data_IF_978716159703
#
_entry.id   IF_978716159703
#
_cell.length_a   1.000
_cell.length_b   1.000
_cell.length_c   1.000
_cell.angle_alpha   90.00
_cell.angle_beta   90.00
_cell.angle_gamma   90.00
#
_symmetry.space_group_name_H-M   'P 1'
#
loop_
_entity.id
_entity.type
_entity.pdbx_description
1 polymer ?
#
# COMPACT_ATOMS: atom_id res chain seq x y z
N UNK A 1 -5.33 11.51 13.94
CA UNK A 1 -5.31 10.35 13.15
C UNK A 1 -5.81 10.84 11.42
N UNK A 2 -6.91 11.61 11.41
CA UNK A 2 -7.34 12.05 10.33
C UNK A 2 -6.81 12.98 9.49
N UNK A 3 -6.08 13.97 10.50
CA UNK A 3 -5.54 15.23 9.31
C UNK A 3 -3.84 14.72 9.24
N UNK A 4 -3.49 13.55 9.39
CA UNK A 4 -1.90 12.88 9.19
C UNK A 4 -2.28 12.15 8.07
N UNK A 5 -3.25 11.24 7.72
CA UNK A 5 -3.61 10.67 6.60
C UNK A 5 -3.91 11.58 5.66
N UNK A 6 -4.27 12.57 5.58
CA UNK A 6 -4.98 13.73 4.54
C UNK A 6 -3.69 14.49 3.85
N UNK A 7 -2.60 14.77 4.46
CA UNK A 7 -1.58 15.20 4.00
C UNK A 7 -0.61 14.38 3.67
N UNK A 8 -0.32 12.85 3.98
CA UNK A 8 0.47 11.97 3.96
C UNK A 8 0.08 11.69 2.59
N UNK A 9 0.59 11.62 1.03
CA UNK A 9 0.71 11.01 -0.08
C UNK A 9 1.50 9.55 -0.10
N UNK A 10 0.42 8.51 0.39
CA UNK A 10 1.01 7.25 0.38
C UNK A 10 2.26 6.57 0.51
N UNK A 11 2.91 6.99 -0.69
CA UNK A 11 3.97 6.76 -1.75
C UNK A 11 5.15 7.61 -1.10
N UNK A 12 4.78 8.77 0.14
CA UNK A 12 6.27 9.73 0.76
C UNK A 12 6.39 9.10 1.91
N UNK A 13 5.22 8.14 2.30
CA UNK A 13 5.66 7.35 3.68
C UNK A 13 6.40 6.06 3.84
N UNK A 14 6.03 5.69 2.67
CA UNK A 14 7.10 4.51 2.49
C UNK A 14 8.73 4.24 1.98
N UNK A 15 8.70 5.85 1.36
CA UNK A 15 10.01 6.47 0.76
C UNK A 15 10.72 7.01 2.02
N UNK A 16 10.03 7.76 2.97
CA UNK A 16 10.29 7.93 4.53
C UNK A 16 11.66 6.48 5.25
N UNK A 17 10.31 5.83 5.69
CA UNK A 17 10.67 4.29 5.89
C UNK A 17 11.83 3.96 5.44
N UNK A 18 12.01 3.75 4.26
CA UNK A 18 12.84 3.12 3.68
C UNK A 18 14.74 4.06 3.54
N UNK A 19 14.01 5.44 3.61
CA UNK A 19 15.48 6.48 3.94
C UNK A 19 15.77 6.27 5.37
N UNK A 20 15.27 6.16 6.26
CA UNK A 20 15.40 5.71 7.38
C UNK A 20 16.27 4.45 7.83
N UNK A 21 16.03 3.39 7.17
CA UNK A 21 16.23 2.32 7.02
C UNK A 21 17.73 2.21 6.35
N UNK A 22 17.92 2.81 5.39
CA UNK A 22 19.17 3.14 4.59
C UNK A 22 20.31 3.67 5.42
N UNK A 23 19.66 4.68 6.22
CA UNK A 23 20.50 5.90 7.07
C UNK A 23 21.12 4.78 8.48
N UNK A 24 20.39 3.89 8.72
CA UNK A 24 20.92 2.94 9.85
C UNK A 24 22.15 1.70 9.45
N UNK A 25 22.30 1.72 8.09
CA UNK A 25 22.87 0.63 7.81
C UNK A 25 22.94 -0.88 7.88
N UNK A 26 22.02 -0.91 8.10
CA UNK A 26 21.43 -2.49 8.32
C UNK A 26 21.00 -3.16 7.16
N UNK A 27 21.59 -4.32 6.64
CA UNK A 27 21.21 -4.91 5.47
C UNK A 27 20.30 -6.45 5.72
N UNK A 28 19.58 -6.08 6.13
CA UNK A 28 18.09 -6.78 6.41
C UNK A 28 17.45 -7.06 5.02
N UNK A 29 17.78 -8.14 4.49
CA UNK A 29 17.11 -8.77 3.04
C UNK A 29 15.36 -8.65 3.16
N UNK A 30 15.03 -9.27 4.66
CA UNK A 30 13.63 -9.58 4.63
C UNK A 30 12.79 -8.10 5.06
N UNK A 31 13.30 -7.30 5.26
CA UNK A 31 13.16 -5.78 5.14
C UNK A 31 12.65 -5.04 3.63
N UNK A 32 14.16 -5.54 3.33
CA UNK A 32 13.70 -4.89 1.53
C UNK A 32 12.73 -5.47 1.11
N UNK A 33 12.52 -6.90 1.00
CA UNK A 33 11.41 -7.60 0.46
C UNK A 33 9.89 -7.20 1.04
N UNK A 34 9.63 -7.08 2.12
CA UNK A 34 8.51 -6.45 3.02
C UNK A 34 8.37 -4.79 2.30
N UNK A 35 9.23 -4.27 1.85
CA UNK A 35 9.19 -2.90 1.26
C UNK A 35 8.77 -2.66 0.24
N UNK A 36 9.62 -3.60 -0.70
CA UNK A 36 9.26 -3.86 -2.12
C UNK A 36 7.40 -4.28 -2.02
N UNK A 37 7.64 -5.24 -1.46
CA UNK A 37 5.68 -5.87 -1.08
C UNK A 37 5.26 -4.50 -1.16
N UNK A 38 5.01 -3.77 -0.25
CA UNK A 38 4.39 -2.73 0.05
C UNK A 38 4.06 -1.61 -0.82
N UNK A 39 5.38 -1.48 -1.23
CA UNK A 39 5.58 -0.08 -2.64
C UNK A 39 4.61 -0.78 -3.85
N UNK A 40 4.44 -2.25 -4.15
CA UNK A 40 4.02 -2.37 -5.37
C UNK A 40 2.70 -2.89 -4.84
N UNK A 41 2.25 -2.94 -4.51
CA UNK A 41 1.05 -3.02 -3.41
C UNK A 41 0.71 -1.70 -3.06
N UNK A 42 0.67 -0.84 -2.86
CA UNK A 42 0.00 0.21 -3.11
C UNK A 42 0.46 1.15 -4.26
N UNK A 43 0.93 1.02 -5.16
CA UNK A 43 1.05 1.44 -6.67
C UNK A 43 0.00 0.56 -7.21
N UNK A 44 -0.21 -0.78 -7.57
CA UNK A 44 -1.42 -1.68 -8.17
C UNK A 44 -2.74 -1.56 -7.53
N UNK A 45 -3.14 -1.02 -6.12
CA UNK A 45 -4.44 -1.11 -5.67
C UNK A 45 -5.24 -0.12 -5.97
N UNK A 46 -4.83 1.24 -6.80
CA UNK A 46 -5.76 2.27 -7.67
C UNK A 46 -6.46 1.33 -8.87
N UNK A 47 -5.30 0.03 -9.21
CA UNK A 47 -5.75 -0.41 -10.99
C UNK A 47 -6.28 -1.37 -10.51
N UNK A 48 -6.50 -2.03 -9.30
CA UNK A 48 -6.97 -3.37 -8.47
C UNK A 48 -8.29 -2.75 -8.20
N UNK A 49 -8.46 -1.95 -7.83
CA UNK A 49 -10.16 -0.76 -7.61
C UNK A 49 -10.92 -0.41 -8.48
N UNK A 50 -10.00 0.03 -9.82
CA UNK A 50 -10.85 0.60 -10.58
C UNK A 50 -11.02 -0.61 -11.77
N UNK A 51 -10.65 -1.61 -11.61
CA UNK A 51 -10.57 -3.21 -12.21
C UNK A 51 -12.71 -3.84 -11.17
N UNK A 52 -11.81 -3.56 -10.19
CA UNK A 52 -13.43 -4.45 -9.48
C UNK A 52 -14.77 -3.51 -10.01
N UNK A 53 -14.68 -2.22 -9.88
CA UNK A 53 -15.47 -1.42 -9.86
C UNK A 53 -15.80 -0.96 -11.71
N UNK A 54 -15.32 -1.74 -12.39
CA UNK A 54 -15.47 -2.03 -13.81
C UNK A 54 -15.80 -3.29 -14.13
N UNK A 55 -15.83 -5.11 -13.30
CA UNK A 55 -16.49 -6.25 -13.40
C UNK A 55 -18.36 -5.72 -12.62
N UNK A 56 -18.17 -4.46 -11.76
CA UNK A 56 -19.94 -4.47 -11.05
C UNK A 56 -19.82 -3.86 -11.86
N UNK A 57 -19.78 -2.71 -12.80
CA UNK A 57 -20.28 -1.96 -13.92
C UNK A 57 -20.38 -3.22 -14.81
N UNK A 58 -20.12 -3.74 -14.88
CA UNK A 58 -20.50 -4.73 -16.00
C UNK A 58 -21.55 -6.13 -15.65
N UNK A 59 -21.27 -6.57 -14.87
CA UNK A 59 -22.76 -7.04 -13.96
C UNK A 59 -23.94 -6.27 -14.00
N UNK A 60 -24.25 -4.89 -13.94
CA UNK A 60 -25.30 -3.88 -13.93
C UNK A 60 -25.73 -3.65 -15.41
N UNK A 61 -24.54 -4.11 -15.92
CA UNK A 61 -25.11 -3.80 -18.00
C UNK A 61 -25.41 -4.98 -18.54
N UNK A 62 -25.26 -6.44 -17.87
CA UNK A 62 -25.43 -7.84 -18.17
C UNK A 62 -26.91 -7.73 -17.39
N UNK A 63 -27.66 -7.15 -16.82
CA UNK A 63 -28.72 -7.14 -16.10
C UNK A 63 -29.14 -7.96 -14.83
N UNK A 64 -27.68 -8.07 -14.28
CA UNK A 64 -27.52 -8.57 -12.97
C UNK A 64 -27.74 -8.03 -11.93
N UNK A 65 -28.26 -7.88 -10.62
CA UNK A 65 -28.52 -6.88 -9.97
C UNK A 65 -27.92 -7.96 -8.41
N UNK A 66 -26.66 -7.06 -8.30
CA UNK A 66 -25.76 -7.24 -7.27
C UNK A 66 -26.37 -7.18 -5.79
N UNK A 67 -27.72 -6.54 -5.47
CA UNK A 67 -28.09 -5.78 -4.41
C UNK A 67 -29.74 -6.70 -4.52
N UNK A 68 -30.22 -7.24 -5.35
CA UNK A 68 -31.08 -7.77 -5.03
C UNK A 68 -31.13 -9.62 -5.35
N UNK A 69 -31.15 -10.29 -4.19
CA UNK A 69 -31.10 -11.76 -3.79
C UNK A 69 -30.96 -12.26 -2.68
N UNK A 70 -30.70 -13.35 -2.09
CA UNK A 70 -30.56 -13.77 -0.95
C UNK A 70 -29.35 -13.76 -0.52
N UNK A 71 -28.90 -13.52 0.66
CA UNK A 71 -27.23 -13.11 1.03
C UNK A 71 -26.40 -14.02 0.48
N UNK A 72 -26.82 -15.53 0.57
CA UNK A 72 -26.36 -16.41 -0.29
C UNK A 72 -26.09 -15.94 -1.95
N UNK A 73 -26.56 -16.26 -2.64
CA UNK A 73 -26.63 -15.40 -4.14
C UNK A 73 -25.76 -14.52 -4.15
N UNK A 74 -26.06 -13.82 -3.39
CA UNK A 74 -24.72 -12.33 -3.30
C UNK A 74 -23.50 -12.85 -3.28
N UNK A 75 -23.26 -13.91 -1.85
CA UNK A 75 -21.97 -14.24 -1.54
C UNK A 75 -21.38 -15.29 -2.94
N UNK A 76 -22.42 -15.64 -3.97
CA UNK A 76 -21.52 -17.21 -4.83
C UNK A 76 -21.44 -15.87 -6.05
N UNK A 77 -22.51 -14.66 -6.11
CA UNK A 77 -21.89 -13.99 -7.15
C UNK A 77 -20.66 -13.11 -6.84
N UNK A 78 -20.03 -12.32 -5.79
CA UNK A 78 -18.94 -11.56 -5.07
C UNK A 78 -17.63 -12.93 -5.42
N UNK A 79 -18.55 -14.23 -5.14
CA UNK A 79 -17.08 -15.31 -4.53
C UNK A 79 -16.52 -15.65 -6.67
N UNK A 80 -17.61 -15.62 -7.36
CA UNK A 80 -16.83 -16.03 -8.85
C UNK A 80 -16.34 -14.50 -9.68
N UNK A 81 -17.00 -13.08 -8.97
CA UNK A 81 -16.00 -12.05 -9.36
C UNK A 81 -14.59 -12.39 -8.91
N UNK A 82 -14.46 -12.31 -7.59
CA UNK A 82 -13.12 -12.36 -6.88
C UNK A 82 -12.46 -13.84 -7.30
N UNK A 83 -12.73 -14.99 -7.32
CA UNK A 83 -11.94 -15.75 -8.13
C UNK A 83 -11.05 -15.38 -9.38
N UNK A 84 -12.22 -14.68 -10.73
CA UNK A 84 -12.00 -14.47 -11.75
C UNK A 84 -10.36 -13.09 -11.54
N UNK A 85 -10.78 -12.05 -11.16
CA UNK A 85 -9.60 -10.89 -10.46
C UNK A 85 -8.37 -11.56 -9.60
N UNK A 86 -8.74 -12.56 -9.08
CA UNK A 86 -7.32 -13.59 -8.36
C UNK A 86 -6.90 -13.71 -9.79
N UNK A 87 -7.34 -14.73 -10.25
CA UNK A 87 -6.82 -15.42 -11.85
C UNK A 87 -5.85 -14.39 -12.16
N UNK A 88 -6.63 -13.32 -12.67
CA UNK A 88 -6.08 -12.12 -13.28
C UNK A 88 -5.18 -11.61 -13.19
N UNK A 89 -4.89 -10.98 -11.35
CA UNK A 89 -4.16 -10.38 -10.71
C UNK A 89 -2.63 -11.71 -10.91
N UNK A 90 -2.67 -12.78 -10.44
CA UNK A 90 -1.63 -13.90 -10.23
C UNK A 90 -1.20 -13.96 -12.19
N UNK A 91 -1.57 -13.98 -12.72
CA UNK A 91 -1.20 -13.62 -14.32
C UNK A 91 -0.63 -12.33 -14.23
N UNK A 92 -0.98 -11.51 -13.74
CA UNK A 92 -0.03 -10.24 -13.89
C UNK A 92 1.10 -10.31 -12.90
N UNK A 93 1.29 -11.24 -12.04
CA UNK A 93 2.26 -10.68 -10.72
C UNK A 93 3.17 -11.52 -11.79
N UNK A 94 3.13 -13.08 -12.50
CA UNK A 94 4.19 -13.26 -12.97
C UNK A 94 4.75 -12.49 -13.87
N UNK A 95 3.90 -11.89 -15.14
CA UNK A 95 4.16 -10.92 -16.02
C UNK A 95 5.24 -9.45 -15.34
N UNK A 96 5.47 -9.46 -14.36
CA UNK A 96 5.96 -8.53 -13.05
C UNK A 96 7.14 -8.94 -12.97
N UNK A 97 6.88 -10.04 -12.12
CA UNK A 97 7.95 -10.43 -11.18
C UNK A 97 9.03 -10.94 -12.51
N UNK A 98 8.95 -10.88 -13.94
CA UNK A 98 9.40 -11.40 -15.23
C UNK A 98 10.32 -10.31 -15.92
N UNK A 99 9.21 -9.53 -15.73
CA UNK A 99 9.93 -8.01 -15.87
C UNK A 99 10.38 -7.10 -15.10
N UNK A 100 10.63 -7.89 -13.57
CA UNK A 100 11.65 -7.40 -12.57
C UNK A 100 13.39 -7.74 -12.06
N UNK A 101 12.97 -8.95 -13.03
CA UNK A 101 13.94 -10.22 -13.10
C UNK A 101 15.23 -9.55 -14.07
N UNK A 102 14.51 -9.45 -15.55
CA UNK A 102 14.98 -9.11 -16.76
C UNK A 102 15.90 -8.21 -16.43
N UNK A 103 14.82 -6.80 -15.27
CA UNK A 103 15.74 -5.47 -15.35
C UNK A 103 16.79 -5.63 -13.91
N UNK A 104 17.68 -7.13 -13.55
CA UNK A 104 18.79 -7.71 -12.82
C UNK A 104 18.42 -6.91 -11.79
N UNK A 105 17.00 -7.65 -10.66
CA UNK A 105 16.59 -7.28 -9.23
C UNK A 105 16.21 -8.56 -8.94
N UNK A 106 17.35 -8.64 -8.45
CA UNK A 106 18.08 -10.05 -6.84
C UNK A 106 19.20 -10.26 -7.01
N UNK A 107 19.75 -9.23 -7.98
CA UNK A 107 21.47 -9.36 -8.35
C UNK A 107 22.33 -8.66 -7.34
N UNK A 108 21.76 -7.19 -6.92
CA UNK A 108 22.58 -6.42 -5.71
C UNK A 108 21.97 -6.52 -4.43
N UNK A 109 22.67 -6.38 -3.67
CA UNK A 109 22.31 -6.51 -2.28
C UNK A 109 23.31 -6.03 -1.21
N UNK A 110 23.08 -4.73 -0.15
CA UNK A 110 22.42 -3.72 -0.44
C UNK A 110 21.15 -3.08 -1.89
N UNK A 111 20.42 -2.49 -1.61
CA UNK A 111 20.54 -2.20 -3.14
C UNK A 111 19.96 -0.38 -2.61
N UNK A 112 20.95 0.14 -3.51
CA UNK A 112 20.16 1.83 -3.86
C UNK A 112 19.02 2.35 -3.56
N UNK A 113 18.63 3.65 -3.05
CA UNK A 113 17.45 4.64 -3.14
C UNK A 113 17.62 5.41 -3.92
N UNK A 114 16.72 5.69 -4.86
CA UNK A 114 16.45 6.63 -5.60
C UNK A 114 16.08 7.56 -4.86
N UNK A 115 16.35 9.25 -4.84
CA UNK A 115 15.74 10.17 -3.72
C UNK A 115 15.31 9.57 -2.57
N UNK A 116 16.66 9.36 -1.62
CA UNK A 116 16.64 9.53 -0.44
C UNK A 116 16.03 10.69 0.43
N UNK A 117 14.88 10.57 1.21
CA UNK A 117 14.57 11.79 1.97
C UNK A 117 15.54 12.11 3.07
N UNK A 118 16.34 13.25 2.99
CA UNK A 118 16.87 14.03 3.84
C UNK A 118 16.50 13.64 5.31
N UNK A 119 16.49 13.20 5.92
CA UNK A 119 16.01 13.20 7.33
C UNK A 119 17.54 14.10 8.70
N UNK A 120 17.14 15.11 8.76
CA UNK A 120 17.53 15.88 9.92
C UNK A 120 17.28 15.70 10.94
N UNK A 121 18.68 15.98 12.61
CA UNK A 121 17.86 15.43 13.44
C UNK A 121 17.25 16.53 14.53
N UNK A 122 16.69 17.66 13.76
CA UNK A 122 15.59 18.29 14.09
C UNK A 122 14.25 17.56 13.98
N UNK A 123 14.02 17.15 12.72
CA UNK A 123 12.78 16.48 11.85
C UNK A 123 12.19 15.17 12.75
N UNK A 124 13.35 14.72 13.28
CA UNK A 124 12.69 13.58 14.11
C UNK A 124 12.34 14.14 15.75
N UNK A 125 13.20 15.53 16.41
CA UNK A 125 12.38 15.87 17.67
C UNK A 125 11.07 17.02 17.53
N UNK A 126 10.91 17.20 16.35
CA UNK A 126 9.59 17.59 16.24
C UNK A 126 8.80 16.75 15.77
N UNK A 127 9.08 15.66 15.46
CA UNK A 127 7.90 14.49 15.01
C UNK A 127 7.32 13.95 16.78
N UNK A 128 8.86 14.03 17.69
CA UNK A 128 7.74 13.62 18.77
C UNK A 128 7.40 14.38 19.98
N UNK A 129 7.72 15.95 19.70
CA UNK A 129 7.18 16.80 20.10
C UNK A 129 5.79 17.30 19.91
N UNK A 130 5.39 17.12 18.91
CA UNK A 130 3.95 17.14 18.02
C UNK A 130 2.64 16.30 19.08
N UNK A 131 3.30 14.71 19.11
CA UNK A 131 2.38 13.92 19.78
C UNK A 131 2.51 14.24 21.24
N UNK A 132 3.32 14.01 21.80
CA UNK A 132 3.07 14.31 23.26
C UNK A 132 2.20 15.43 23.89
N UNK A 133 2.92 16.92 22.83
CA UNK A 133 2.13 18.47 22.88
C UNK A 133 0.70 17.82 22.81
N UNK A 134 0.06 17.23 21.75
CA UNK A 134 -1.27 16.87 21.65
C UNK A 134 -1.41 15.48 22.52
N UNK A 135 -0.89 14.53 23.30
CA UNK A 135 -1.56 14.20 24.58
C UNK A 135 -1.57 14.42 25.48
N UNK A 136 -0.77 16.23 26.02
CA UNK A 136 -1.16 16.48 26.98
C UNK A 136 -2.52 17.74 27.18
N UNK A 137 -2.40 18.49 25.65
CA UNK A 137 -3.67 19.00 25.86
C UNK A 137 -4.76 18.06 25.71
N UNK A 138 -5.27 16.78 25.23
CA UNK A 138 -6.08 15.73 25.23
C UNK A 138 -6.30 15.80 26.85
N UNK A 139 -5.67 15.02 27.38
CA UNK A 139 -5.53 15.03 28.86
C UNK A 139 -6.00 16.34 29.82
N UNK A 140 -5.97 17.41 29.78
CA UNK A 140 -6.04 18.98 30.20
C UNK A 140 -7.69 19.24 29.98
N UNK A 141 -7.91 18.48 28.53
CA UNK A 141 -9.07 19.36 27.96
C UNK A 141 -10.47 18.18 28.93
N UNK A 142 -9.88 17.45 29.40
CA UNK A 142 -10.88 16.19 30.13
C UNK A 142 -10.98 16.37 31.77
N UNK A 143 -10.89 17.31 32.09
CA UNK A 143 -10.90 18.20 33.17
C UNK A 143 -12.25 19.67 33.16
#
# INVERSE_FOLDING_TARGET
MKIFILSVRNESFVKLIRSVFLKSRLNIRIFDDIILFITLSLRFYPELQNRWKSFERGHIYLGINNNNGSPISRLKLYSDMFIRILSMQYKKSLLISNNIKLRGYGNCHPRGIIDPIKINFYDLIISILIPITLIILHFNVKI
#
